data_IF_297949184795
#
_entry.id   IF_297949184795
#
_cell.length_a   1.000
_cell.length_b   1.000
_cell.length_c   1.000
_cell.angle_alpha   90.00
_cell.angle_beta   90.00
_cell.angle_gamma   90.00
#
_symmetry.space_group_name_H-M   'P 1'
#
loop_
_entity.id
_entity.type
_entity.pdbx_description
1 polymer ?
#
# COMPACT_ATOMS: atom_id res chain seq x y z
N UNK A 1 8.03 11.36 8.24
CA UNK A 1 7.70 12.10 7.35
C UNK A 1 6.62 10.58 7.56
N UNK A 2 5.36 11.03 7.35
CA UNK A 2 4.31 9.96 7.51
C UNK A 2 3.30 9.59 6.09
N UNK A 3 3.47 8.82 5.47
CA UNK A 3 2.93 8.69 3.86
C UNK A 3 2.35 7.68 3.90
N UNK A 4 1.13 7.46 2.98
CA UNK A 4 0.23 6.16 2.27
C UNK A 4 1.28 6.60 0.54
N UNK A 5 1.14 5.24 0.21
CA UNK A 5 1.16 5.01 -1.57
C UNK A 5 -0.43 4.05 -1.85
N UNK A 6 -0.91 4.58 -2.35
CA UNK A 6 -1.88 4.63 -3.24
C UNK A 6 -2.10 3.81 -4.87
N UNK A 7 -3.01 3.12 -5.30
CA UNK A 7 -3.00 3.07 -6.95
C UNK A 7 -3.22 1.37 -6.76
N UNK A 8 -3.74 1.09 -8.20
CA UNK A 8 -3.90 -0.17 -8.67
C UNK A 8 -3.38 -1.51 -8.16
N UNK A 9 -3.83 -2.65 -7.82
CA UNK A 9 -2.23 -3.86 -8.57
C UNK A 9 -2.11 -3.71 -9.43
N UNK A 10 -0.45 -3.66 -9.16
CA UNK A 10 0.48 -3.51 -10.52
C UNK A 10 1.27 -2.50 -11.05
N UNK A 11 0.71 -1.54 -10.30
CA UNK A 11 1.06 0.13 -10.39
C UNK A 11 2.36 0.36 -9.85
N UNK A 12 3.05 -0.60 -9.30
CA UNK A 12 4.34 -0.53 -8.91
C UNK A 12 4.79 0.57 -7.45
N UNK A 13 3.42 0.30 -6.70
CA UNK A 13 3.72 0.48 -5.41
C UNK A 13 4.58 0.28 -4.62
N UNK A 14 5.02 -0.74 -4.33
CA UNK A 14 5.74 -2.33 -3.14
C UNK A 14 7.25 -1.47 -4.20
N UNK A 15 7.59 -0.94 -5.20
CA UNK A 15 8.84 -0.79 -5.99
C UNK A 15 8.99 0.61 -5.81
N UNK A 16 8.02 1.62 -5.69
CA UNK A 16 8.39 2.80 -5.38
C UNK A 16 8.25 2.94 -3.77
N UNK A 17 7.46 2.46 -2.81
CA UNK A 17 8.02 2.39 -1.48
C UNK A 17 9.20 2.11 -1.02
N UNK A 18 9.48 1.08 -1.79
CA UNK A 18 11.06 0.76 -1.30
C UNK A 18 12.02 1.98 -1.53
N UNK A 19 12.07 2.58 -2.42
CA UNK A 19 12.44 3.72 -2.85
C UNK A 19 12.69 5.16 -2.09
N UNK A 20 11.35 4.94 -2.34
CA UNK A 20 10.68 6.46 -1.40
C UNK A 20 11.12 6.27 -0.36
N UNK A 21 10.97 4.81 0.86
CA UNK A 21 11.54 4.81 1.92
C UNK A 21 12.83 5.19 2.39
N UNK A 22 13.54 4.47 1.25
CA UNK A 22 15.06 4.28 1.41
C UNK A 22 15.83 6.30 1.30
N UNK A 23 15.27 6.54 0.55
CA UNK A 23 15.79 8.08 0.30
C UNK A 23 15.18 8.89 1.20
N UNK A 24 14.01 8.79 2.15
CA UNK A 24 13.45 9.77 3.17
C UNK A 24 13.90 9.15 4.63
N UNK A 25 14.90 7.94 4.60
CA UNK A 25 15.23 7.17 5.96
C UNK A 25 14.09 6.61 6.84
N UNK A 26 12.96 6.22 6.56
CA UNK A 26 11.59 5.73 6.70
C UNK A 26 11.27 4.38 6.48
N UNK A 27 10.50 3.73 7.48
CA UNK A 27 10.55 1.94 7.24
C UNK A 27 9.41 1.98 5.77
N UNK A 28 9.53 1.09 4.67
CA UNK A 28 8.22 0.59 3.76
C UNK A 28 7.84 -0.19 4.77
N UNK A 29 6.62 0.26 5.14
CA UNK A 29 5.12 -1.17 5.80
C UNK A 29 4.48 -1.77 4.76
N UNK A 30 4.29 -2.93 4.05
CA UNK A 30 3.67 -3.87 3.36
C UNK A 30 2.72 -4.58 4.09
N UNK A 31 1.35 -4.27 4.43
CA UNK A 31 0.50 -5.35 4.76
C UNK A 31 0.57 -6.40 3.76
N UNK A 32 0.95 -6.73 2.42
CA UNK A 32 0.83 -7.73 2.02
C UNK A 32 2.00 -8.40 1.82
N UNK A 33 3.11 -7.53 2.17
CA UNK A 33 3.98 -8.46 2.59
C UNK A 33 4.01 -8.96 4.01
N UNK A 34 3.21 -8.22 4.91
CA UNK A 34 3.45 -8.84 6.07
C UNK A 34 2.93 -10.22 6.40
N UNK A 35 1.47 -9.93 5.65
CA UNK A 35 0.72 -11.51 5.16
C UNK A 35 1.39 -13.18 4.27
N UNK A 36 2.20 -12.27 3.71
CA UNK A 36 2.85 -13.11 2.77
C UNK A 36 4.07 -13.91 3.48
N UNK A 37 4.44 -13.34 3.94
CA UNK A 37 5.60 -13.95 5.61
C UNK A 37 5.51 -14.42 6.15
N UNK A 38 3.89 -14.30 6.90
CA UNK A 38 3.12 -15.20 8.00
C UNK A 38 2.90 -16.69 6.83
N UNK A 39 2.26 -15.99 5.77
CA UNK A 39 1.52 -17.52 4.95
C UNK A 39 2.74 -18.61 4.50
N UNK A 40 3.83 -17.96 4.34
CA UNK A 40 5.18 -19.11 4.35
C UNK A 40 5.91 -19.44 5.48
N UNK A 41 5.55 -18.51 6.60
CA UNK A 41 6.30 -18.94 7.72
C UNK A 41 5.35 -20.22 8.57
N UNK A 42 3.86 -20.64 7.86
CA UNK A 42 3.03 -21.27 8.58
C UNK A 42 2.38 -21.07 9.83
N UNK A 43 2.69 -19.52 9.89
CA UNK A 43 2.02 -19.61 11.31
C UNK A 43 0.73 -19.41 11.37
N UNK A 44 -0.22 -19.12 12.74
CA UNK A 44 -1.77 -19.11 12.80
C UNK A 44 -1.79 -17.80 12.19
N UNK A 45 -1.47 -16.95 11.88
CA UNK A 45 -1.96 -15.84 11.05
C UNK A 45 -1.81 -16.46 9.88
N UNK A 46 -1.10 -16.71 9.20
CA UNK A 46 -0.64 -16.95 7.95
C UNK A 46 -1.64 -18.59 7.80
N UNK A 47 -2.26 -19.15 8.16
CA UNK A 47 -3.03 -20.09 7.87
C UNK A 47 -3.85 -19.60 7.78
N UNK A 48 -4.88 -18.83 8.80
CA UNK A 48 -6.12 -18.47 8.45
C UNK A 48 -6.52 -17.60 7.23
N UNK A 49 -5.19 -16.47 6.73
CA UNK A 49 -5.41 -15.58 6.20
C UNK A 49 -4.86 -15.59 4.17
N UNK A 50 -4.57 -17.33 4.59
CA UNK A 50 -3.96 -17.83 3.42
C UNK A 50 -5.23 -17.92 1.92
N UNK A 51 -6.41 -18.81 2.26
CA UNK A 51 -7.27 -18.93 1.31
C UNK A 51 -8.12 -17.08 0.53
N UNK A 52 -7.61 -16.74 1.83
CA UNK A 52 -8.47 -14.67 1.10
C UNK A 52 -7.06 -14.43 0.21
N UNK A 53 -5.86 -14.42 1.13
CA UNK A 53 -5.17 -14.07 -0.04
C UNK A 53 -4.71 -14.39 -1.27
N UNK A 54 -4.81 -16.06 -1.51
CA UNK A 54 -4.24 -16.73 -2.69
C UNK A 54 -5.75 -16.53 -3.76
N UNK A 55 -6.88 -16.03 -3.08
CA UNK A 55 -7.91 -15.86 -4.05
C UNK A 55 -8.44 -13.96 -4.29
N UNK A 56 -7.72 -13.28 -4.16
CA UNK A 56 -7.27 -11.92 -4.12
C UNK A 56 -8.16 -11.01 -3.41
N UNK A 57 -8.76 -11.59 -2.26
CA UNK A 57 -9.59 -11.19 -1.08
C UNK A 57 -8.85 -10.29 -0.48
N UNK A 58 -9.73 -9.41 0.54
CA UNK A 58 -8.97 -8.06 1.38
C UNK A 58 -9.06 -9.42 2.48
N UNK A 59 -8.45 -9.10 3.82
CA UNK A 59 -8.19 -9.45 5.06
C UNK A 59 -9.23 -9.09 6.12
N UNK A 60 -9.99 -8.67 6.46
CA UNK A 60 -10.56 -8.31 7.16
C UNK A 60 -10.40 -7.45 7.92
N UNK A 61 -10.58 -6.15 8.17
CA UNK A 61 -10.54 -4.61 8.76
C UNK A 61 -10.38 -5.16 10.02
N UNK A 62 -10.11 -5.85 11.23
CA UNK A 62 -10.12 -5.81 12.54
C UNK A 62 -8.57 -6.54 12.55
N UNK A 63 -8.17 -7.56 11.39
CA UNK A 63 -6.99 -8.50 11.87
C UNK A 63 -6.08 -7.24 11.10
N UNK A 64 -6.32 -6.75 9.90
CA UNK A 64 -5.65 -6.01 8.85
C UNK A 64 -5.16 -4.52 10.21
N UNK A 65 -6.23 -4.12 10.90
CA UNK A 65 -5.86 -2.99 12.03
C UNK A 65 -5.11 -3.27 12.76
N UNK A 66 -5.31 -4.59 13.60
CA UNK A 66 -4.36 -4.67 14.43
C UNK A 66 -2.42 -4.96 14.18
N UNK A 67 -2.83 -5.58 12.91
CA UNK A 67 -1.43 -5.57 12.31
C UNK A 67 -0.52 -4.65 12.47
N UNK A 68 -1.27 -3.78 11.81
CA UNK A 68 -0.84 -2.19 11.31
C UNK A 68 -0.59 -1.96 12.70
N UNK A 69 -1.37 -1.40 13.44
CA UNK A 69 -1.23 -0.69 14.95
C UNK A 69 -0.38 -1.23 15.95
N UNK A 70 0.62 -2.75 15.81
CA UNK A 70 1.52 -3.34 16.17
C UNK A 70 2.82 -2.70 15.47
N UNK A 71 2.89 -3.10 14.06
CA UNK A 71 3.71 -3.21 13.32
C UNK A 71 3.96 -0.89 13.69
N UNK A 72 3.27 -0.50 13.80
CA UNK A 72 3.34 1.02 13.87
C UNK A 72 4.27 1.61 15.53
N UNK A 73 4.15 0.61 16.43
CA UNK A 73 4.87 0.33 17.98
C UNK A 73 6.31 0.79 17.53
N UNK A 74 6.69 -0.06 16.29
CA UNK A 74 7.69 -0.43 16.30
C UNK A 74 9.13 0.77 16.34
N UNK A 75 10.31 0.63 17.11
CA UNK A 75 11.07 1.85 16.83
C UNK A 75 11.31 2.42 15.83
N UNK A 76 11.53 1.95 14.32
CA UNK A 76 11.91 2.39 13.42
C UNK A 76 10.66 2.73 12.61
N UNK A 77 9.56 3.32 13.36
CA UNK A 77 8.31 3.72 12.77
C UNK A 77 8.57 4.86 13.74
N UNK A 78 8.71 5.46 14.32
CA UNK A 78 8.75 6.31 15.10
C UNK A 78 8.66 7.48 15.16
N UNK A 79 9.40 8.20 13.93
CA UNK A 79 10.49 9.15 13.04
C UNK A 79 9.29 9.42 11.89
N UNK A 80 8.22 8.17 11.20
CA UNK A 80 7.90 8.08 10.11
C UNK A 80 7.26 6.86 9.52
N UNK A 81 7.12 6.85 8.28
CA UNK A 81 7.04 4.90 7.46
C UNK A 81 6.56 5.76 6.47
N UNK A 82 6.27 4.43 5.58
CA UNK A 82 5.64 4.72 4.17
C UNK A 82 4.83 3.00 4.00
N UNK A 83 3.20 3.49 4.39
CA UNK A 83 2.05 2.37 4.32
C UNK A 83 1.79 1.87 2.83
N UNK A 84 2.38 0.70 2.68
CA UNK A 84 1.40 -0.04 1.37
C UNK A 84 0.73 -1.08 1.37
N UNK A 85 -0.64 -1.07 0.87
CA UNK A 85 -1.64 -1.93 1.22
C UNK A 85 -2.40 -1.77 2.27
N UNK A 86 -2.49 -0.57 2.89
CA UNK A 86 -2.86 0.00 4.06
C UNK A 86 -2.88 1.55 3.87
N UNK A 87 -4.65 2.38 4.45
CA UNK A 87 -5.40 1.76 3.95
C UNK A 87 -5.79 1.48 3.33
N UNK A 88 -6.87 0.09 2.89
CA UNK A 88 -7.80 -0.17 1.33
C UNK A 88 -9.08 0.00 1.84
N UNK A 89 -10.13 0.22 2.60
CA UNK A 89 -11.68 0.48 2.99
C UNK A 89 -11.21 1.59 4.00
N UNK A 90 -12.98 2.45 3.66
CA UNK A 90 -12.92 3.37 5.02
C UNK A 90 -12.91 3.18 6.30
N UNK A 91 -13.04 2.15 7.03
CA UNK A 91 -12.94 1.75 8.10
C UNK A 91 -11.63 1.56 8.33
N UNK A 92 -10.42 1.23 7.97
CA UNK A 92 -8.88 1.33 7.62
C UNK A 92 -8.70 2.91 7.65
N UNK A 93 -9.38 3.56 7.18
CA UNK A 93 -8.86 5.28 7.17
C UNK A 93 -9.82 5.48 8.44
N UNK A 94 -10.78 5.44 9.09
CA UNK A 94 -11.26 5.80 10.20
C UNK A 94 -10.21 5.38 11.73
N UNK A 95 -9.45 3.51 11.83
CA UNK A 95 -9.21 3.15 12.37
C UNK A 95 -7.29 3.98 12.48
N UNK A 96 -6.88 4.36 11.01
CA UNK A 96 -5.53 5.19 11.05
C UNK A 96 -5.69 6.07 11.54
N UNK A 97 -6.52 7.01 11.15
CA UNK A 97 -6.59 8.28 11.90
C UNK A 97 -6.48 8.13 13.41
N UNK A 98 -7.37 7.54 14.18
CA UNK A 98 -7.44 7.50 15.61
C UNK A 98 -6.30 6.63 16.27
N UNK A 99 -5.46 5.90 15.53
CA UNK A 99 -4.30 5.30 16.00
C UNK A 99 -3.20 6.52 15.84
N UNK A 100 -3.20 7.21 15.07
CA UNK A 100 -1.97 8.39 14.65
C UNK A 100 -2.57 9.37 15.93
N UNK A 101 -3.69 9.77 15.75
CA UNK A 101 -4.02 10.65 16.83
C UNK A 101 -4.38 10.43 18.43
N UNK A 102 -4.16 9.65 18.52
CA UNK A 102 -3.84 8.64 19.87
C UNK A 102 -2.04 9.47 20.41
N UNK A 103 -1.44 9.32 19.70
CA UNK A 103 -0.16 9.67 19.59
C UNK A 103 0.12 10.93 19.04
N UNK A 104 -0.92 11.86 19.05
CA UNK A 104 -0.40 13.07 18.73
C UNK A 104 0.17 13.39 16.85
N UNK A 105 0.02 12.66 16.50
CA UNK A 105 0.48 12.49 14.93
C UNK A 105 -0.37 12.69 13.76
N UNK A 106 -0.26 13.02 12.65
CA UNK A 106 -0.95 12.73 11.37
C UNK A 106 -0.20 12.48 10.22
N UNK A 107 -1.03 12.05 9.21
CA UNK A 107 -0.33 12.21 7.91
C UNK A 107 -0.14 12.70 7.22
N UNK A 108 1.02 12.98 6.60
CA UNK A 108 1.86 14.52 5.97
C UNK A 108 1.54 14.37 4.24
N UNK A 109 1.26 13.03 3.78
CA UNK A 109 0.65 12.81 2.46
C UNK A 109 0.33 11.66 2.18
N UNK A 110 -0.93 11.28 0.72
CA UNK A 110 -1.14 10.33 0.63
C UNK A 110 -0.48 10.27 -1.31
N UNK A 111 0.51 9.48 -1.61
CA UNK A 111 0.55 9.34 -2.43
C UNK A 111 -0.45 8.44 -3.80
N UNK A 112 -0.85 8.80 -4.88
CA UNK A 112 -1.29 8.43 -5.60
C UNK A 112 -0.51 7.63 -6.91
N UNK A 113 -0.62 6.80 -7.53
CA UNK A 113 0.39 6.34 -8.24
C UNK A 113 -0.83 6.35 -9.81
N UNK A 114 -0.82 7.10 -10.61
CA UNK A 114 -1.55 6.97 -11.93
C UNK A 114 -1.32 6.38 -12.69
N UNK A 115 -1.17 4.95 -13.42
CA UNK A 115 -1.18 4.33 -14.29
C UNK A 115 -1.99 3.83 -15.26
N UNK A 116 -1.66 3.60 -16.42
CA UNK A 116 -2.64 3.22 -17.70
C UNK A 116 -2.92 1.68 -17.28
N UNK A 117 -3.91 1.17 -17.83
CA UNK A 117 -4.37 -0.02 -17.28
C UNK A 117 -4.06 -1.38 -18.49
N UNK A 118 -3.26 -0.79 -19.73
CA UNK A 118 -2.58 -1.88 -20.40
C UNK A 118 -1.47 -1.87 -19.35
N UNK A 119 -1.10 -0.86 -19.24
CA UNK A 119 0.88 -1.04 -18.50
C UNK A 119 0.36 -1.62 -17.30
N UNK A 120 -0.46 -1.84 -16.55
CA UNK A 120 -1.12 -2.68 -15.14
C UNK A 120 -1.03 -3.94 -15.90
N UNK A 121 -1.89 -4.66 -16.89
CA UNK A 121 -2.12 -6.24 -17.14
C UNK A 121 -0.12 -6.34 -17.64
N UNK A 122 0.36 -5.66 -18.52
CA UNK A 122 1.70 -6.03 -18.67
C UNK A 122 2.66 -5.94 -17.28
N UNK A 123 2.69 -5.19 -16.40
CA UNK A 123 3.49 -5.22 -15.32
C UNK A 123 3.16 -6.56 -14.43
N UNK A 124 1.81 -6.98 -14.75
CA UNK A 124 1.20 -8.00 -13.44
C UNK A 124 1.70 -9.50 -14.14
N UNK A 125 1.27 -9.69 -15.58
CA UNK A 125 1.91 -10.63 -16.16
C UNK A 125 3.54 -11.09 -16.12
N UNK A 126 4.34 -9.86 -16.20
CA UNK A 126 5.50 -9.80 -15.82
C UNK A 126 6.27 -10.55 -14.56
N UNK A 127 5.53 -9.94 -13.48
CA UNK A 127 5.33 -10.12 -11.72
C UNK A 127 5.51 -11.86 -11.28
N UNK A 128 4.29 -12.09 -12.59
CA UNK A 128 4.08 -13.75 -12.42
C UNK A 128 4.93 -14.47 -12.29
N UNK A 129 5.22 -14.14 -13.58
CA UNK A 129 6.45 -14.71 -14.35
C UNK A 129 7.88 -14.76 -13.13
N UNK A 130 8.20 -13.67 -13.08
CA UNK A 130 9.48 -13.35 -11.76
C UNK A 130 9.39 -13.70 -10.59
N UNK A 131 8.13 -13.19 -10.06
CA UNK A 131 7.77 -13.79 -8.81
C UNK A 131 7.46 -14.71 -8.28
N UNK A 132 6.67 -15.36 -9.16
CA UNK A 132 5.58 -16.79 -9.04
C UNK A 132 4.64 -16.76 -7.80
N UNK A 133 4.07 -15.37 -7.79
CA UNK A 133 3.16 -14.99 -6.56
C UNK A 133 1.54 -15.70 -7.29
N UNK A 134 1.33 -16.51 -6.50
CA UNK A 134 0.00 -17.63 -6.51
C UNK A 134 -1.38 -16.20 -6.45
N UNK A 135 -1.24 -15.27 -6.26
CA UNK A 135 -2.44 -13.95 -6.71
C UNK A 135 -2.22 -13.49 -7.86
N UNK A 136 -1.02 -13.75 -8.46
CA UNK A 136 -1.25 -13.54 -9.73
C UNK A 136 -1.53 -14.10 -11.01
N UNK A 137 -2.53 -15.11 -10.90
CA UNK A 137 -3.50 -15.82 -12.02
C UNK A 137 -4.44 -14.51 -12.93
N UNK A 138 -5.27 -14.83 -13.88
CA UNK A 138 -5.82 -13.90 -14.42
C UNK A 138 -6.86 -13.60 -13.84
N UNK A 139 -7.72 -14.47 -12.97
CA UNK A 139 -9.14 -14.55 -12.25
C UNK A 139 -8.61 -13.96 -11.25
N UNK A 140 -7.90 -14.14 -10.46
CA UNK A 140 -7.31 -13.05 -8.87
C UNK A 140 -6.89 -12.12 -9.55
N UNK A 141 -6.25 -11.59 -10.63
CA UNK A 141 -5.90 -10.14 -11.08
C UNK A 141 -7.47 -9.17 -11.09
N UNK A 142 -8.27 -10.00 -11.91
CA UNK A 142 -9.59 -9.18 -12.32
C UNK A 142 -10.37 -9.29 -10.98
N UNK A 143 -10.24 -10.03 -10.05
CA UNK A 143 -10.82 -10.07 -8.52
C UNK A 143 -10.21 -8.81 -7.74
N UNK A 144 -9.06 -8.75 -7.95
CA UNK A 144 -8.23 -7.93 -7.37
C UNK A 144 -8.37 -6.46 -7.77
N UNK A 145 -8.89 -6.22 -8.82
CA UNK A 145 -8.85 -5.10 -9.88
C UNK A 145 -10.71 -4.99 -9.35
N UNK A 146 -11.32 -5.84 -9.51
CA UNK A 146 -12.62 -5.14 -9.24
C UNK A 146 -13.12 -4.67 -7.56
N UNK A 147 -11.77 -5.59 -6.34
CA UNK A 147 -11.99 -5.01 -5.31
C UNK A 147 -11.56 -3.62 -5.07
N UNK A 148 -10.76 -3.60 -5.28
CA UNK A 148 -9.52 -1.96 -5.47
C UNK A 148 -10.68 -0.79 -6.17
N UNK A 149 -11.49 -0.45 -7.03
CA UNK A 149 -12.20 -0.10 -7.55
C UNK A 149 -13.33 -0.24 -6.71
N UNK A 150 -14.21 -0.85 -6.11
CA UNK A 150 -14.96 -0.71 -5.23
C UNK A 150 -14.82 0.18 -3.46
N UNK A 151 -13.40 -0.67 -3.33
CA UNK A 151 -13.64 -0.50 -2.04
C UNK A 151 -12.25 0.81 -1.58
N UNK A 152 -11.07 0.62 -2.49
CA UNK A 152 -10.01 1.34 -2.23
C UNK A 152 -9.89 2.31 -3.30
N UNK A 153 -10.23 2.80 -4.49
CA UNK A 153 -9.96 4.01 -5.13
C UNK A 153 -10.77 4.82 -4.67
N UNK A 154 -11.99 4.65 -4.35
CA UNK A 154 -12.66 6.14 -3.26
C UNK A 154 -12.22 6.66 -2.55
N UNK A 155 -11.07 6.35 -1.60
CA UNK A 155 -10.61 6.69 -0.45
C UNK A 155 -9.42 8.04 -1.52
N UNK A 156 -9.11 7.97 -2.43
CA UNK A 156 -8.51 9.17 -2.88
C UNK A 156 -9.31 10.16 -3.12
N UNK A 157 -10.44 10.12 -3.17
CA UNK A 157 -11.13 11.81 -2.83
C UNK A 157 -11.26 11.86 -1.32
N UNK A 158 -11.46 10.92 -0.58
CA UNK A 158 -11.64 11.18 1.06
C UNK A 158 -10.12 12.17 1.05
N UNK A 159 -8.57 11.28 0.89
CA UNK A 159 -7.77 12.50 0.52
C UNK A 159 -7.60 13.72 0.09
N UNK A 160 -8.05 14.22 -0.98
CA UNK A 160 -8.16 15.01 -1.88
C UNK A 160 -8.54 16.48 -1.18
N UNK A 161 -9.99 15.80 -0.76
CA UNK A 161 -10.65 16.87 0.37
C UNK A 161 -10.06 16.88 1.58
N UNK A 162 -9.64 16.18 2.19
CA UNK A 162 -8.71 16.38 3.41
C UNK A 162 -7.25 17.05 2.70
N UNK A 163 -7.13 17.58 1.82
CA UNK A 163 -5.80 17.96 0.83
C UNK A 163 -3.90 17.35 1.26
N UNK A 164 -4.63 16.00 1.53
CA UNK A 164 -3.39 15.35 1.66
C UNK A 164 -2.92 14.46 0.36
N UNK A 165 -3.54 14.87 -0.43
CA UNK A 165 -3.49 13.79 -1.89
C UNK A 165 -2.66 14.43 -2.69
N UNK A 166 -1.99 13.29 -3.54
CA UNK A 166 -0.36 13.98 -3.88
C UNK A 166 -0.50 13.13 -5.14
N UNK A 167 -1.17 13.13 -6.25
CA UNK A 167 -1.18 12.62 -7.56
C UNK A 167 0.28 12.63 -8.23
N UNK A 168 0.57 11.51 -8.62
CA UNK A 168 2.07 11.35 -9.28
C UNK A 168 1.62 10.08 -10.72
N UNK A 169 2.41 10.47 -11.62
CA UNK A 169 2.22 9.78 -13.09
C UNK A 169 3.46 8.57 -12.67
N UNK A 170 3.09 7.19 -12.73
CA UNK A 170 3.62 6.26 -12.50
C UNK A 170 4.36 5.65 -13.85
N UNK A 171 4.07 6.31 -15.02
CA UNK A 171 4.91 5.79 -15.87
C UNK A 171 5.80 6.13 -16.43
N UNK A 172 7.17 4.86 -16.65
CA UNK A 172 8.35 5.37 -17.26
C UNK A 172 9.15 4.35 -16.28
N UNK A 173 10.18 5.01 -16.62
CA UNK A 173 11.63 4.09 -15.88
C UNK A 173 11.48 4.16 -14.03
N UNK A 174 11.14 3.58 -13.66
CA UNK A 174 11.59 3.50 -12.02
C UNK A 174 11.68 4.56 -11.39
N UNK A 175 13.24 4.94 -11.64
CA UNK A 175 13.88 6.10 -11.04
C UNK A 175 13.27 7.31 -11.35
N UNK A 176 12.74 7.52 -13.12
CA UNK A 176 12.04 8.98 -13.11
C UNK A 176 10.97 8.89 -11.92
N UNK A 177 9.87 8.10 -11.94
CA UNK A 177 8.94 7.61 -11.31
C UNK A 177 9.07 8.26 -9.71
N UNK A 178 10.67 7.98 -9.22
CA UNK A 178 10.92 7.92 -7.88
C UNK A 178 11.57 9.47 -7.40
N UNK A 179 11.70 9.99 -8.48
CA UNK A 179 12.20 11.51 -8.91
C UNK A 179 10.68 12.41 -8.46
N UNK A 180 9.79 11.89 -9.73
CA UNK A 180 8.44 12.94 -9.24
C UNK A 180 7.86 12.36 -8.17
N UNK A 181 7.45 11.64 -7.45
CA UNK A 181 7.23 11.25 -6.16
C UNK A 181 8.40 12.44 -4.75
N UNK A 182 9.10 12.12 -5.11
CA UNK A 182 10.09 13.17 -3.77
C UNK A 182 9.98 14.42 -4.54
N UNK A 183 9.81 14.99 -5.07
CA UNK A 183 9.95 16.16 -5.98
C UNK A 183 8.21 16.72 -5.57
N UNK A 184 7.55 15.92 -5.36
CA UNK A 184 5.78 16.08 -5.20
C UNK A 184 5.63 15.96 -3.94
N UNK A 185 6.21 16.03 -2.94
CA UNK A 185 6.23 15.88 -1.62
C UNK A 185 6.05 17.18 -1.02
N UNK A 186 5.59 17.42 -0.09
CA UNK A 186 5.51 18.49 0.97
C UNK A 186 6.79 18.37 1.35
N UNK A 187 7.60 20.03 0.94
CA UNK A 187 8.61 19.95 1.51
C UNK A 187 8.47 20.58 3.62
N UNK A 188 8.90 19.61 4.47
CA UNK A 188 9.10 20.43 5.86
C UNK A 188 10.05 21.18 5.43
N UNK A 189 9.61 22.77 5.97
CA UNK A 189 10.58 23.88 5.98
C UNK A 189 10.86 23.56 7.56
#
# INVERSE_FOLDING_TARGET
MRLIILGPPGAGKGTQAARIAERLGIPAISTGDIFRANIKDQTPLGVKVHEIITSGGYVSDDITNEIVEDRLTWDDATHGFLLDGYPRTAGQVDALDEMLSRHGHALDAVLELEVDEDAIVERLLKRAETEGRADDTEDVIRERQAIYRKETAPLAEHYEVAGLLVKVDGMGAVDDVTDRVIAALPQHA
#
